data_IF_656993629490
#
_entry.id   IF_656993629490
#
_cell.length_a   1.000
_cell.length_b   1.000
_cell.length_c   1.000
_cell.angle_alpha   90.00
_cell.angle_beta   90.00
_cell.angle_gamma   90.00
#
_symmetry.space_group_name_H-M   'P 1'
#
loop_
_entity.id
_entity.type
_entity.pdbx_description
1 polymer ?
#
# COMPACT_ATOMS: atom_id res chain seq x y z
N UNK A 1 2.28 -66.83 -55.48
CA UNK A 1 3.59 -66.52 -56.83
C UNK A 1 4.59 -66.25 -56.41
N UNK A 2 5.98 -67.25 -55.95
CA UNK A 2 7.08 -66.83 -56.29
C UNK A 2 7.95 -65.64 -54.73
N UNK A 3 8.01 -66.04 -53.51
CA UNK A 3 9.48 -66.39 -52.92
C UNK A 3 10.02 -64.80 -52.78
N UNK A 4 11.01 -64.13 -51.67
CA UNK A 4 11.88 -65.33 -50.81
C UNK A 4 12.52 -63.97 -49.68
N UNK A 5 12.33 -63.92 -48.64
CA UNK A 5 12.87 -64.04 -47.37
C UNK A 5 14.16 -63.22 -46.97
N UNK A 6 14.78 -64.00 -45.64
CA UNK A 6 15.65 -63.29 -44.38
C UNK A 6 16.28 -61.97 -44.25
N UNK A 7 16.52 -61.64 -43.20
CA UNK A 7 17.44 -60.94 -42.94
C UNK A 7 18.90 -61.96 -41.69
N UNK A 8 19.67 -61.36 -40.63
CA UNK A 8 20.07 -60.20 -40.30
C UNK A 8 21.82 -60.69 -40.40
N UNK A 9 22.51 -59.44 -39.80
CA UNK A 9 23.55 -59.82 -38.97
C UNK A 9 24.46 -58.47 -38.49
N UNK A 10 24.99 -58.39 -37.98
CA UNK A 10 25.90 -57.26 -36.50
C UNK A 10 28.03 -57.53 -36.48
N UNK A 11 28.11 -56.45 -36.95
CA UNK A 11 29.59 -56.12 -35.94
C UNK A 11 29.57 -54.49 -35.53
N UNK A 12 30.06 -53.75 -34.62
CA UNK A 12 31.47 -54.64 -33.43
C UNK A 12 32.86 -54.36 -34.47
N UNK A 13 33.63 -53.48 -33.55
CA UNK A 13 33.74 -52.76 -32.40
C UNK A 13 33.69 -51.27 -32.08
N UNK A 14 33.94 -50.25 -31.30
CA UNK A 14 35.00 -50.32 -29.95
C UNK A 14 34.03 -48.74 -29.27
N UNK A 15 34.39 -48.68 -27.84
CA UNK A 15 35.49 -49.43 -26.67
C UNK A 15 36.66 -48.14 -26.65
N UNK A 16 37.42 -47.45 -25.58
CA UNK A 16 36.57 -47.52 -24.55
C UNK A 16 37.24 -46.01 -23.67
N UNK A 17 36.95 -45.76 -22.56
CA UNK A 17 37.03 -44.35 -22.07
C UNK A 17 38.12 -44.05 -20.93
N UNK A 18 37.85 -42.94 -19.77
CA UNK A 18 38.60 -42.71 -19.02
C UNK A 18 40.37 -42.11 -19.17
N UNK A 19 40.99 -40.96 -18.35
CA UNK A 19 39.95 -40.42 -17.07
C UNK A 19 41.38 -39.76 -16.27
N UNK A 20 40.91 -38.94 -15.72
CA UNK A 20 41.48 -37.80 -14.30
C UNK A 20 43.28 -37.37 -13.87
N UNK A 21 43.42 -36.33 -13.36
CA UNK A 21 44.65 -36.40 -12.68
C UNK A 21 46.12 -35.45 -13.91
N UNK A 22 47.25 -34.99 -12.90
CA UNK A 22 47.12 -34.01 -12.08
C UNK A 22 48.19 -32.90 -12.15
N UNK A 23 48.20 -31.83 -11.95
CA UNK A 23 48.98 -31.10 -11.19
C UNK A 23 50.61 -30.83 -11.99
N UNK A 24 51.47 -29.68 -12.41
CA UNK A 24 52.16 -29.21 -12.08
C UNK A 24 52.14 -27.34 -12.70
N UNK A 25 52.58 -26.83 -11.34
CA UNK A 25 52.99 -25.35 -12.06
C UNK A 25 54.38 -25.13 -12.16
N UNK A 26 55.01 -23.69 -12.81
CA UNK A 26 55.81 -22.94 -12.59
C UNK A 26 55.35 -21.48 -13.04
N UNK A 27 56.58 -20.73 -11.95
CA UNK A 27 56.30 -19.25 -11.16
C UNK A 27 55.73 -18.22 -12.54
N UNK A 28 55.61 -17.30 -11.91
CA UNK A 28 54.81 -16.05 -12.87
C UNK A 28 56.54 -15.35 -12.97
N UNK A 29 56.48 -14.54 -14.04
CA UNK A 29 56.76 -12.80 -13.56
C UNK A 29 55.49 -11.61 -13.49
N UNK A 30 55.72 -10.71 -12.99
CA UNK A 30 54.59 -9.41 -13.04
C UNK A 30 54.59 -8.26 -13.96
N UNK A 31 53.54 -7.89 -14.44
CA UNK A 31 53.16 -6.14 -14.80
C UNK A 31 52.08 -6.10 -14.52
N UNK A 32 52.16 -4.65 -14.55
CA UNK A 32 50.95 -3.75 -14.11
C UNK A 32 50.47 -3.40 -15.10
N UNK A 33 49.05 -2.98 -14.52
CA UNK A 33 47.44 -2.80 -15.08
C UNK A 33 46.43 -2.25 -14.48
N UNK A 34 45.98 -0.72 -14.64
CA UNK A 34 45.32 -0.69 -13.27
C UNK A 34 43.80 -0.77 -13.65
N UNK A 35 43.46 -0.88 -12.26
CA UNK A 35 42.34 -0.42 -12.36
C UNK A 35 41.00 0.25 -11.92
N UNK A 36 40.29 0.84 -12.68
CA UNK A 36 39.65 1.95 -12.43
C UNK A 36 38.63 2.10 -10.94
N UNK A 37 39.05 3.00 -10.19
CA UNK A 37 38.11 3.90 -8.87
C UNK A 37 37.14 4.08 -9.16
N UNK A 38 35.79 3.40 -9.99
CA UNK A 38 34.24 3.86 -9.63
C UNK A 38 33.91 4.56 -8.35
N UNK A 39 33.88 6.16 -8.15
CA UNK A 39 33.96 7.29 -7.24
C UNK A 39 32.68 7.11 -7.42
N UNK A 40 31.49 6.14 -6.07
CA UNK A 40 30.34 6.38 -5.94
C UNK A 40 30.29 7.67 -5.06
N UNK A 41 29.38 8.91 -5.20
CA UNK A 41 29.17 10.03 -4.09
C UNK A 41 28.20 9.61 -3.08
N UNK A 42 28.91 9.50 -1.59
CA UNK A 42 27.79 9.01 -0.68
C UNK A 42 26.81 10.12 -0.61
N UNK A 43 25.01 9.67 -0.80
CA UNK A 43 24.18 10.48 -0.32
C UNK A 43 24.01 10.38 1.23
N UNK A 44 24.24 11.78 1.85
CA UNK A 44 24.25 11.79 3.37
C UNK A 44 23.45 10.51 3.94
N UNK A 45 23.65 10.17 5.22
CA UNK A 45 23.12 9.42 6.25
C UNK A 45 21.77 9.96 6.46
N UNK A 46 20.25 9.33 6.37
CA UNK A 46 19.55 10.65 7.38
C UNK A 46 19.12 9.71 8.50
N UNK A 47 19.83 9.68 9.58
CA UNK A 47 20.24 9.79 11.35
C UNK A 47 18.53 10.26 12.05
N UNK A 48 17.79 10.24 11.33
CA UNK A 48 15.94 10.17 12.41
C UNK A 48 16.46 9.07 13.79
N UNK A 49 17.08 10.09 14.84
CA UNK A 49 16.59 9.53 15.78
C UNK A 49 15.27 9.51 16.32
N UNK A 50 14.56 8.63 16.46
CA UNK A 50 13.18 7.42 16.90
C UNK A 50 13.24 7.95 18.46
N UNK A 51 12.62 8.86 18.86
CA UNK A 51 12.21 9.62 20.00
C UNK A 51 10.14 8.88 19.88
N UNK A 52 9.85 8.17 20.56
CA UNK A 52 8.12 7.66 21.02
C UNK A 52 7.80 8.77 21.38
N UNK A 53 6.65 9.42 20.98
CA UNK A 53 5.52 10.46 21.61
C UNK A 53 4.79 9.65 22.37
N UNK A 54 5.51 9.83 24.28
CA UNK A 54 4.08 9.62 25.03
C UNK A 54 3.01 10.80 24.98
N UNK A 55 2.04 9.81 24.89
CA UNK A 55 0.72 10.89 24.92
C UNK A 55 0.42 11.26 26.48
N UNK A 56 0.66 12.37 26.87
CA UNK A 56 -0.01 13.17 28.17
C UNK A 56 -0.72 14.44 27.35
N UNK A 57 -2.27 13.99 27.85
CA UNK A 57 -3.19 14.61 27.50
C UNK A 57 -2.86 16.31 28.13
N UNK A 58 -2.22 16.90 27.67
CA UNK A 58 -2.31 18.52 28.17
C UNK A 58 -3.42 18.93 27.47
N UNK A 59 -4.37 19.42 28.93
CA UNK A 59 -5.48 20.55 29.25
C UNK A 59 -5.04 22.12 29.31
N UNK A 60 -4.66 22.55 28.18
CA UNK A 60 -4.03 23.65 28.05
C UNK A 60 -5.36 24.40 26.97
N UNK A 61 -6.44 24.88 27.94
CA UNK A 61 -7.34 25.99 27.27
C UNK A 61 -6.52 26.99 26.69
N UNK A 62 -6.11 27.49 25.88
CA UNK A 62 -5.81 28.80 25.38
C UNK A 62 -6.18 29.27 24.10
N UNK A 63 -7.74 30.06 23.79
CA UNK A 63 -7.82 30.85 22.88
C UNK A 63 -8.01 30.36 21.37
N UNK A 64 -7.25 29.44 20.97
CA UNK A 64 -7.55 28.88 19.68
C UNK A 64 -9.16 28.78 19.50
N UNK A 65 -9.34 29.58 18.02
CA UNK A 65 -10.39 28.88 17.51
C UNK A 65 -10.65 27.49 16.95
N UNK A 66 -11.70 26.52 17.36
CA UNK A 66 -11.67 25.42 16.95
C UNK A 66 -11.79 24.80 15.78
N UNK A 67 -10.73 24.60 14.63
CA UNK A 67 -10.91 24.99 13.35
C UNK A 67 -11.62 23.35 13.12
N UNK A 68 -12.73 24.00 12.04
CA UNK A 68 -13.78 22.85 11.61
C UNK A 68 -12.96 21.98 10.32
N UNK A 69 -13.73 21.16 10.52
CA UNK A 69 -12.89 20.17 9.74
C UNK A 69 -13.51 19.28 8.69
N UNK A 70 -13.23 19.35 7.18
CA UNK A 70 -13.67 18.93 6.22
C UNK A 70 -13.43 17.48 6.05
N UNK A 71 -14.52 16.14 5.93
CA UNK A 71 -13.76 14.90 5.12
C UNK A 71 -14.83 14.38 3.90
N UNK A 72 -13.70 14.15 3.36
CA UNK A 72 -14.26 13.54 1.74
C UNK A 72 -14.55 12.28 1.51
N UNK A 73 -15.51 11.78 1.15
CA UNK A 73 -15.31 10.21 0.90
C UNK A 73 -15.43 8.83 2.66
N UNK A 74 -16.70 8.31 2.23
CA UNK A 74 -16.83 7.78 3.35
C UNK A 74 -16.87 6.22 2.72
N UNK A 75 -15.81 5.86 2.86
CA UNK A 75 -15.07 4.48 2.57
C UNK A 75 -14.87 4.09 3.92
N UNK A 76 -14.35 2.57 4.04
CA UNK A 76 -14.00 1.50 4.85
C UNK A 76 -12.85 1.72 5.56
N UNK A 77 -12.27 2.81 5.14
CA UNK A 77 -11.50 3.71 5.67
C UNK A 77 -12.41 5.14 6.77
N UNK A 78 -12.47 6.17 5.55
CA UNK A 78 -13.00 7.27 6.18
C UNK A 78 -14.22 7.40 6.74
N UNK A 79 -14.83 6.65 6.96
CA UNK A 79 -16.17 6.30 7.91
C UNK A 79 -15.61 6.38 9.24
N UNK A 80 -14.30 5.12 9.34
CA UNK A 80 -14.12 5.62 11.28
C UNK A 80 -13.16 6.56 11.22
N UNK A 81 -12.55 6.63 10.42
CA UNK A 81 -11.30 8.09 10.87
C UNK A 81 -12.43 9.45 10.62
N UNK A 82 -13.22 9.91 10.08
CA UNK A 82 -14.31 10.35 10.70
C UNK A 82 -15.27 10.42 12.06
N UNK A 83 -15.58 8.96 12.33
CA UNK A 83 -16.22 8.71 13.56
C UNK A 83 -15.57 9.51 14.25
N UNK A 84 -14.09 9.22 14.71
CA UNK A 84 -12.94 9.56 15.72
C UNK A 84 -12.89 10.77 15.97
N UNK A 85 -12.41 11.82 15.02
CA UNK A 85 -12.76 13.19 15.43
C UNK A 85 -14.00 13.39 15.72
N UNK A 86 -15.30 13.13 15.34
CA UNK A 86 -16.44 13.66 15.98
C UNK A 86 -16.68 13.00 17.29
N UNK A 87 -16.05 11.64 17.81
CA UNK A 87 -16.12 11.47 19.30
C UNK A 87 -15.27 12.15 19.81
N UNK A 88 -14.26 12.50 19.39
CA UNK A 88 -13.30 13.90 19.91
C UNK A 88 -13.62 15.07 20.40
N UNK A 89 -15.34 15.80 19.48
CA UNK A 89 -15.41 16.44 19.47
C UNK A 89 -15.44 17.58 18.61
N UNK A 90 -14.68 17.21 17.60
CA UNK A 90 -14.44 18.10 16.44
C UNK A 90 -15.48 18.50 15.70
N UNK A 91 -16.25 19.76 14.99
CA UNK A 91 -16.66 19.86 14.42
C UNK A 91 -16.65 19.86 13.14
N UNK A 92 -16.92 18.45 12.52
CA UNK A 92 -16.68 17.93 11.02
C UNK A 92 -18.20 17.84 10.19
N UNK A 93 -17.60 18.28 8.82
CA UNK A 93 -18.51 18.73 8.01
C UNK A 93 -18.42 17.23 6.70
N UNK A 94 -18.96 16.35 7.06
CA UNK A 94 -19.09 15.30 5.68
C UNK A 94 -19.53 15.28 4.23
N UNK A 95 -18.81 14.99 3.40
CA UNK A 95 -19.44 14.30 2.12
C UNK A 95 -18.98 13.27 1.29
N UNK A 96 -19.73 12.76 1.28
CA UNK A 96 -19.65 11.54 -0.17
C UNK A 96 -20.43 11.14 -1.36
N UNK A 97 -20.23 10.91 -2.11
CA UNK A 97 -20.75 10.80 -3.72
C UNK A 97 -22.27 9.57 -3.57
N UNK A 98 -21.91 8.68 -2.87
CA UNK A 98 -23.27 8.10 -1.81
C UNK A 98 -24.32 8.86 -1.03
N UNK A 99 -24.80 9.88 -0.50
CA UNK A 99 -25.38 9.99 0.17
C UNK A 99 -25.24 9.74 1.70
N UNK A 100 -26.00 7.80 1.58
CA UNK A 100 -26.51 7.24 2.09
C UNK A 100 -25.49 7.13 3.45
N UNK A 101 -24.38 7.30 2.54
CA UNK A 101 -22.94 6.85 3.58
C UNK A 101 -22.78 8.21 4.38
N UNK A 102 -23.25 9.25 4.42
CA UNK A 102 -22.86 10.20 5.86
C UNK A 102 -24.18 10.02 6.98
N UNK A 103 -24.84 9.50 6.09
CA UNK A 103 -26.33 9.37 7.25
C UNK A 103 -25.57 9.03 8.70
N UNK A 104 -24.92 7.61 8.78
CA UNK A 104 -24.14 7.16 9.93
C UNK A 104 -23.75 7.88 11.00
N UNK A 105 -22.94 9.15 10.14
CA UNK A 105 -21.78 10.29 11.09
C UNK A 105 -22.78 11.46 11.34
N UNK A 106 -23.74 11.96 10.50
CA UNK A 106 -25.13 12.83 11.00
C UNK A 106 -25.53 12.19 11.84
N UNK A 107 -25.86 11.23 12.07
CA UNK A 107 -27.03 10.70 13.24
C UNK A 107 -26.19 10.96 14.50
N UNK A 108 -24.66 10.81 14.40
CA UNK A 108 -23.39 11.09 15.50
C UNK A 108 -22.63 13.08 15.76
N UNK A 109 -23.82 13.62 14.66
CA UNK A 109 -23.36 15.13 14.97
C UNK A 109 -22.56 15.62 13.55
N UNK A 110 -22.43 15.01 12.72
CA UNK A 110 -21.62 15.67 11.75
C UNK A 110 -22.75 16.48 10.88
N UNK A 111 -21.80 17.61 10.38
CA UNK A 111 -22.30 18.41 9.31
C UNK A 111 -22.55 17.61 8.27
N UNK A 112 -23.61 18.22 6.70
CA UNK A 112 -23.62 17.64 5.19
C UNK A 112 -23.65 18.81 4.95
N UNK A 113 -22.95 18.97 3.40
CA UNK A 113 -22.72 19.54 2.32
C UNK A 113 -23.42 18.88 0.84
N UNK A 114 -23.42 19.15 0.05
CA UNK A 114 -23.94 18.47 -0.91
C UNK A 114 -22.52 17.89 -2.09
N UNK A 115 -21.90 18.97 -2.18
CA UNK A 115 -20.10 18.72 -2.90
C UNK A 115 -19.03 18.72 -2.24
N UNK A 116 -18.04 18.57 -2.78
CA UNK A 116 -16.45 19.25 -2.02
C UNK A 116 -16.12 20.45 -2.09
N UNK A 117 -17.08 21.31 -2.81
CA UNK A 117 -16.61 22.27 -3.01
C UNK A 117 -17.79 23.30 -1.71
N UNK A 118 -18.63 22.84 -0.97
CA UNK A 118 -19.19 23.07 0.02
C UNK A 118 -18.19 22.81 0.80
N UNK A 119 -17.91 21.65 1.34
CA UNK A 119 -17.55 21.00 2.80
C UNK A 119 -15.64 22.35 2.17
N UNK A 120 -15.38 21.99 1.54
CA UNK A 120 -14.31 22.98 1.53
C UNK A 120 -14.22 24.71 1.75
N UNK A 121 -15.41 24.84 1.33
CA UNK A 121 -15.87 26.28 1.40
C UNK A 121 -16.17 26.21 2.97
N UNK A 122 -16.91 25.95 3.75
CA UNK A 122 -17.03 25.68 5.13
C UNK A 122 -16.11 25.71 5.47
N UNK A 123 -15.25 24.57 5.62
CA UNK A 123 -13.96 23.88 6.56
C UNK A 123 -12.74 24.68 6.71
N UNK A 124 -12.03 24.72 7.48
CA UNK A 124 -10.30 25.21 7.78
C UNK A 124 -9.35 24.13 7.08
N UNK A 125 -10.04 22.98 7.05
CA UNK A 125 -8.95 22.00 7.26
C UNK A 125 -9.83 20.95 6.32
N UNK A 126 -9.74 19.95 5.35
CA UNK A 126 -10.66 19.72 4.57
C UNK A 126 -9.41 17.87 4.22
N UNK A 127 -9.81 17.02 4.81
CA UNK A 127 -9.33 15.95 4.75
C UNK A 127 -10.19 14.81 3.80
N UNK A 128 -9.43 14.39 2.80
CA UNK A 128 -10.25 13.47 1.68
C UNK A 128 -9.23 11.77 1.69
N UNK A 129 -10.04 10.91 1.41
CA UNK A 129 -10.29 9.33 1.54
C UNK A 129 -10.74 8.55 0.54
N UNK A 130 -10.33 8.65 -0.76
CA UNK A 130 -10.67 8.14 -2.00
C UNK A 130 -9.94 7.03 -2.16
N UNK A 131 -10.77 6.34 -2.97
CA UNK A 131 -10.45 5.14 -3.92
C UNK A 131 -9.20 4.90 -4.45
N UNK A 132 -9.22 5.81 -5.40
CA UNK A 132 -8.03 5.46 -6.54
C UNK A 132 -7.83 7.03 -6.97
N UNK A 133 -6.72 7.35 -7.67
CA UNK A 133 -6.25 7.97 -8.22
C UNK A 133 -7.10 9.59 -9.01
N UNK A 134 -7.99 8.31 -9.96
CA UNK A 134 -9.27 8.92 -10.67
C UNK A 134 -10.31 9.80 -9.73
N UNK A 135 -10.58 8.84 -8.50
CA UNK A 135 -11.57 9.20 -7.41
C UNK A 135 -11.07 11.12 -6.79
N UNK A 136 -9.63 10.37 -6.49
CA UNK A 136 -8.76 11.60 -6.17
C UNK A 136 -8.91 13.31 -6.75
N UNK A 137 -8.64 12.74 -8.23
CA UNK A 137 -8.32 13.96 -8.66
C UNK A 137 -9.90 14.51 -9.40
N UNK A 138 -10.64 13.68 -9.26
CA UNK A 138 -12.51 14.06 -9.77
C UNK A 138 -12.56 15.02 -8.54
N UNK A 139 -12.39 14.47 -7.04
CA UNK A 139 -12.91 15.17 -5.64
C UNK A 139 -12.20 16.51 -5.46
N UNK A 140 -10.90 16.42 -5.54
CA UNK A 140 -10.06 17.64 -5.56
C UNK A 140 -10.26 18.73 -6.72
N UNK A 141 -10.23 18.42 -8.05
CA UNK A 141 -9.88 19.27 -9.29
C UNK A 141 -10.98 18.90 -10.06
N UNK A 142 -12.01 18.36 -9.99
CA UNK A 142 -13.33 18.33 -10.97
C UNK A 142 -13.79 19.86 -10.58
N UNK A 143 -15.23 19.96 -11.55
CA UNK A 143 -15.73 21.14 -11.41
C UNK A 143 -16.22 21.70 -10.03
N UNK A 144 -17.38 20.96 -9.52
CA UNK A 144 -17.83 21.12 -8.27
C UNK A 144 -16.33 20.24 -7.07
N UNK A 145 -14.78 20.10 -7.49
CA UNK A 145 -14.33 19.92 -6.82
C UNK A 145 -13.63 20.48 -5.34
N UNK A 146 -12.80 20.07 -4.54
CA UNK A 146 -12.36 20.97 -3.39
C UNK A 146 -12.20 21.93 -3.22
N UNK A 147 -10.81 22.25 -4.47
CA UNK A 147 -9.79 23.28 -5.19
C UNK A 147 -11.48 24.44 -5.45
N UNK A 148 -12.40 24.44 -5.91
CA UNK A 148 -13.09 25.13 -6.17
C UNK A 148 -13.95 26.16 -4.65
N UNK A 149 -14.02 25.45 -3.55
CA UNK A 149 -14.00 25.95 -2.47
C UNK A 149 -12.83 26.18 -1.59
N UNK A 150 -11.80 26.05 -1.93
CA UNK A 150 -10.63 26.55 -1.10
C UNK A 150 -9.55 28.00 -1.74
N UNK A 151 -8.94 28.50 -0.23
CA UNK A 151 -8.78 29.88 -0.47
C UNK A 151 -7.60 30.33 0.72
N UNK A 152 -6.81 31.09 0.44
CA UNK A 152 -5.84 31.11 1.47
C UNK A 152 -6.08 31.21 3.10
N UNK A 153 -4.96 30.73 3.71
CA UNK A 153 -5.55 30.02 5.09
C UNK A 153 -6.36 28.90 5.49
N UNK A 154 -6.73 28.06 4.31
CA UNK A 154 -7.22 26.85 4.29
C UNK A 154 -6.04 25.67 3.72
N UNK A 155 -6.54 24.33 4.18
CA UNK A 155 -5.61 23.00 4.40
C UNK A 155 -6.20 22.60 3.63
N UNK A 156 -5.90 21.70 2.53
CA UNK A 156 -6.29 20.21 2.26
C UNK A 156 -5.03 19.21 2.45
N UNK A 157 -5.94 18.09 2.94
CA UNK A 157 -5.33 17.05 3.33
C UNK A 157 -5.57 15.52 2.75
N UNK A 158 -4.98 15.12 1.71
CA UNK A 158 -5.36 13.83 0.79
C UNK A 158 -4.37 12.98 1.61
N UNK A 159 -5.27 11.78 2.67
CA UNK A 159 -5.25 10.82 2.87
C UNK A 159 -5.38 9.03 2.17
N UNK A 160 -5.80 9.66 0.90
CA UNK A 160 -5.67 8.71 -0.29
C UNK A 160 -4.35 8.21 -0.73
N UNK A 161 -5.08 6.41 -1.14
CA UNK A 161 -3.65 5.74 -1.78
C UNK A 161 -3.49 6.16 -3.10
N UNK A 162 -2.81 6.95 -3.61
CA UNK A 162 -2.07 7.48 -5.26
C UNK A 162 -1.03 7.39 -5.18
N UNK A 163 -0.47 7.52 -6.67
CA UNK A 163 0.75 7.64 -7.35
C UNK A 163 1.17 9.24 -6.82
N UNK A 164 2.56 9.62 -6.73
CA UNK A 164 3.32 10.46 -6.86
C UNK A 164 3.16 12.00 -7.77
N UNK A 165 2.50 11.10 -8.80
CA UNK A 165 2.21 12.41 -10.06
C UNK A 165 0.82 13.21 -9.55
N UNK A 166 -0.02 11.69 -9.60
CA UNK A 166 -1.34 12.17 -8.92
C UNK A 166 -1.10 13.24 -8.06
N UNK A 167 -0.43 12.82 -6.29
CA UNK A 167 -0.43 13.54 -5.53
C UNK A 167 0.38 15.03 -5.82
N UNK A 168 1.37 15.31 -6.85
CA UNK A 168 1.92 16.78 -7.44
C UNK A 168 0.79 17.30 -8.07
N UNK A 169 0.02 16.65 -9.07
CA UNK A 169 -0.75 17.49 -9.57
C UNK A 169 -2.24 17.87 -8.96
N UNK A 170 -2.88 17.48 -7.58
CA UNK A 170 -3.56 17.82 -7.22
C UNK A 170 -3.01 18.75 -5.92
N UNK A 171 -1.69 19.13 -5.29
CA UNK A 171 -0.99 20.11 -4.89
C UNK A 171 -0.85 21.29 -5.61
N UNK A 172 -0.38 20.80 -6.91
CA UNK A 172 -0.70 21.93 -8.02
C UNK A 172 -1.93 22.79 -7.69
N UNK A 173 -2.96 21.99 -8.24
CA UNK A 173 -4.30 22.98 -8.22
C UNK A 173 -4.71 23.26 -7.27
N UNK A 174 -4.38 22.95 -5.75
CA UNK A 174 -4.57 23.13 -4.79
C UNK A 174 -4.20 24.97 -4.01
N UNK A 175 -2.91 24.85 -4.44
CA UNK A 175 -2.05 25.40 -4.32
C UNK A 175 -1.98 26.99 -4.98
N UNK A 176 -2.84 27.04 -6.37
CA UNK A 176 -3.18 27.96 -6.95
C UNK A 176 -4.49 28.60 -6.29
N UNK A 177 -5.21 27.96 -5.30
CA UNK A 177 -5.99 28.95 -4.54
C UNK A 177 -5.57 29.65 -3.54
N UNK A 178 -4.16 29.77 -3.14
CA UNK A 178 -3.71 30.20 -2.00
C UNK A 178 -3.98 29.32 -0.54
N UNK A 179 -4.57 27.93 -0.87
CA UNK A 179 -4.54 26.92 0.30
C UNK A 179 -3.30 26.09 0.11
N UNK A 180 -3.24 25.48 1.91
CA UNK A 180 -2.03 24.74 1.62
C UNK A 180 -2.26 23.06 1.30
N UNK A 181 -1.54 22.13 1.17
CA UNK A 181 -1.62 20.94 0.66
C UNK A 181 -0.63 19.61 1.29
N UNK A 182 -0.92 19.12 2.08
CA UNK A 182 -0.73 17.88 2.50
C UNK A 182 -0.78 16.28 2.14
N UNK A 183 -0.01 15.96 1.46
CA UNK A 183 -0.61 14.54 1.67
C UNK A 183 -0.22 13.54 2.67
N UNK A 184 -0.98 12.68 3.10
CA UNK A 184 -1.05 11.87 4.42
C UNK A 184 -1.22 10.46 4.12
N UNK A 185 -0.87 10.11 3.31
CA UNK A 185 -1.50 8.68 3.46
C UNK A 185 -1.20 7.51 4.60
N UNK A 186 -2.24 6.49 4.55
CA UNK A 186 -2.16 5.60 5.66
C UNK A 186 -2.03 4.05 5.14
N UNK A 187 -1.33 3.72 6.56
CA UNK A 187 -0.07 2.36 6.56
C UNK A 187 -1.57 2.34 8.17
N UNK A 188 -1.99 0.55 7.78
CA UNK A 188 -3.09 0.52 8.68
C UNK A 188 -4.65 0.21 7.58
N UNK A 189 -5.25 -0.81 8.36
CA UNK A 189 -6.80 -1.04 7.88
C UNK A 189 -7.71 -1.25 8.40
N UNK A 190 -8.86 -1.18 8.29
CA UNK A 190 -10.45 -1.49 9.00
C UNK A 190 -10.37 -1.06 10.22
N UNK A 191 -9.81 -2.01 11.15
CA UNK A 191 -9.43 -1.99 12.65
C UNK A 191 -8.26 -0.97 13.20
N UNK A 192 -7.52 -0.94 12.72
CA UNK A 192 -6.53 0.05 12.82
C UNK A 192 -7.22 1.87 12.57
N UNK A 193 -8.18 1.92 11.55
CA UNK A 193 -8.98 3.24 11.43
C UNK A 193 -10.02 3.78 12.83
N UNK A 194 -10.89 2.05 12.98
CA UNK A 194 -11.82 2.18 14.10
C UNK A 194 -11.25 2.22 14.97
N UNK A 195 -9.77 2.40 15.48
CA UNK A 195 -9.18 2.12 17.19
C UNK A 195 -8.29 3.64 16.85
N UNK A 196 -8.14 3.93 16.28
CA UNK A 196 -7.23 5.24 15.79
C UNK A 196 -5.83 5.00 15.99
N UNK A 197 -5.51 3.85 15.17
CA UNK A 197 -4.30 3.02 15.31
C UNK A 197 -3.38 3.07 13.94
N UNK A 198 -3.83 4.06 12.92
CA UNK A 198 -3.27 4.48 11.61
C UNK A 198 -1.64 4.95 12.22
N UNK A 199 -0.87 4.87 10.69
CA UNK A 199 0.08 5.29 10.71
C UNK A 199 0.24 6.16 9.61
N UNK A 200 0.36 7.44 9.61
CA UNK A 200 0.75 8.42 8.48
C UNK A 200 1.81 8.93 8.20
N UNK A 201 2.12 8.76 6.83
CA UNK A 201 3.10 8.66 5.90
C UNK A 201 3.53 10.38 4.91
N UNK A 202 3.44 11.53 5.76
CA UNK A 202 3.24 12.56 5.57
C UNK A 202 4.02 12.99 4.46
N UNK A 203 3.67 14.29 3.90
CA UNK A 203 4.78 15.12 3.24
C UNK A 203 4.18 16.18 2.58
N UNK A 204 4.66 17.64 2.25
CA UNK A 204 4.03 18.27 1.43
C UNK A 204 4.18 19.83 2.65
N UNK A 205 3.43 20.53 2.72
CA UNK A 205 3.32 21.94 3.45
C UNK A 205 3.50 21.66 4.82
N UNK A 206 5.17 22.07 5.37
CA UNK A 206 5.52 21.83 6.73
C UNK A 206 4.57 22.39 7.75
N UNK A 207 3.77 23.34 7.89
CA UNK A 207 2.93 24.16 8.84
C UNK A 207 1.32 23.96 8.78
N UNK A 208 0.91 23.35 7.42
CA UNK A 208 -0.39 22.03 7.21
C UNK A 208 -0.16 21.03 8.37
N UNK A 209 1.11 20.61 8.16
CA UNK A 209 1.40 18.95 9.29
C UNK A 209 1.65 19.85 10.57
N UNK A 210 2.03 21.21 10.75
CA UNK A 210 1.64 20.96 12.27
C UNK A 210 0.64 21.52 12.49
N UNK A 211 -0.25 22.11 11.65
CA UNK A 211 -1.65 22.25 11.90
C UNK A 211 -2.68 21.65 12.29
N UNK A 212 -2.86 20.54 10.99
CA UNK A 212 -2.72 19.49 11.22
C UNK A 212 -3.27 18.01 12.41
N UNK A 213 -1.49 18.31 13.00
CA UNK A 213 -1.37 17.35 13.73
C UNK A 213 -2.07 16.70 14.98
N UNK A 214 -3.16 17.50 15.94
CA UNK A 214 -3.85 16.74 16.36
C UNK A 214 -4.59 15.70 15.93
N UNK A 215 -5.34 16.58 15.00
CA UNK A 215 -6.56 15.67 13.60
C UNK A 215 -6.03 14.00 13.56
N UNK A 216 -4.05 14.66 13.24
CA UNK A 216 -3.96 12.92 12.63
C UNK A 216 -3.85 11.60 13.88
N UNK A 217 -3.38 12.89 15.17
CA UNK A 217 -3.00 12.06 16.62
C UNK A 217 -4.16 11.26 17.25
N UNK A 218 -5.64 12.29 16.76
CA UNK A 218 -7.11 11.26 17.22
C UNK A 218 -7.38 10.05 16.40
N UNK A 219 -6.60 10.02 15.38
CA UNK A 219 -6.66 9.33 14.06
C UNK A 219 -6.10 8.11 14.00
N UNK A 220 -4.76 8.30 14.24
CA UNK A 220 -3.69 7.42 14.42
C UNK A 220 -2.78 7.28 15.27
N UNK A 221 -1.69 6.42 15.60
CA UNK A 221 -0.81 6.52 16.42
C UNK A 221 0.69 7.21 16.56
N UNK A 222 0.88 7.29 15.07
CA UNK A 222 2.17 7.75 14.78
C UNK A 222 1.88 8.27 13.65
N UNK A 223 2.45 9.33 12.87
CA UNK A 223 3.31 9.68 11.90
C UNK A 223 4.40 10.77 11.36
N UNK A 224 4.82 10.33 10.27
CA UNK A 224 6.21 10.75 9.77
C UNK A 224 6.14 11.31 8.75
N UNK A 225 7.27 12.83 8.76
CA UNK A 225 7.33 13.64 7.87
C UNK A 225 8.21 13.49 7.10
N UNK A 226 7.86 13.08 5.81
CA UNK A 226 8.76 12.51 4.48
C UNK A 226 9.54 13.99 3.39
N UNK A 227 9.29 14.97 3.73
CA UNK A 227 9.59 15.96 2.84
C UNK A 227 8.57 16.27 2.16
N UNK A 228 9.06 16.40 0.70
CA UNK A 228 8.22 17.21 -0.22
C UNK A 228 7.24 16.34 -0.82
N UNK A 229 6.23 16.85 -1.57
CA UNK A 229 4.95 15.83 -2.38
C UNK A 229 5.43 14.87 -3.24
N UNK A 230 4.60 13.97 -2.91
CA UNK A 230 5.66 12.71 -3.54
C UNK A 230 5.89 11.62 -2.92
N UNK A 231 6.77 11.88 -1.95
CA UNK A 231 7.78 11.17 -0.91
C UNK A 231 6.57 10.13 -0.07
N UNK A 232 5.03 10.87 0.49
CA UNK A 232 4.07 9.84 0.92
C UNK A 232 3.55 8.89 0.25
N UNK A 233 3.28 9.61 -0.67
CA UNK A 233 2.91 8.59 -1.75
C UNK A 233 3.68 7.38 -1.99
N UNK A 234 5.04 7.83 -2.26
CA UNK A 234 5.56 6.94 -3.09
C UNK A 234 6.06 5.80 -1.28
N UNK A 235 6.63 5.83 -0.39
CA UNK A 235 6.92 5.15 0.32
C UNK A 235 5.35 4.44 0.92
N UNK A 236 4.23 4.84 1.01
CA UNK A 236 2.82 4.13 0.80
C UNK A 236 2.80 3.11 -0.14
N UNK A 237 3.23 3.17 -1.57
CA UNK A 237 3.59 2.75 -2.69
C UNK A 237 4.77 1.65 -2.72
N UNK A 238 5.24 1.73 -1.70
CA UNK A 238 6.36 0.80 -1.35
C UNK A 238 6.10 -0.05 -0.65
N UNK A 239 5.48 0.36 0.60
CA UNK A 239 4.92 -0.30 1.88
C UNK A 239 3.95 -1.58 1.36
N UNK A 240 2.58 -1.26 0.52
CA UNK A 240 1.38 -1.88 -0.16
C UNK A 240 2.26 -2.83 -1.15
N UNK A 241 3.14 -2.72 -1.61
CA UNK A 241 3.79 -3.17 -2.82
C UNK A 241 4.62 -4.54 -1.97
N UNK A 242 5.41 -4.59 -1.01
CA UNK A 242 5.80 -5.90 0.29
C UNK A 242 4.87 -6.37 0.86
N UNK A 243 3.24 -5.65 1.41
CA UNK A 243 2.59 -6.26 1.78
C UNK A 243 1.61 -7.25 0.60
N UNK A 244 1.72 -6.66 -0.59
CA UNK A 244 0.69 -7.45 -1.62
C UNK A 244 1.62 -8.70 -2.03
N UNK A 245 3.30 -8.38 -2.08
CA UNK A 245 3.93 -9.32 -2.42
C UNK A 245 3.80 -10.72 -0.87
N UNK A 246 3.71 -10.22 -0.02
CA UNK A 246 4.02 -10.85 1.06
C UNK A 246 2.80 -11.92 1.20
N UNK A 247 1.69 -11.53 1.03
CA UNK A 247 0.34 -12.36 0.83
C UNK A 247 0.42 -13.14 -0.26
N UNK A 248 1.19 -12.78 -1.22
CA UNK A 248 0.92 -14.16 -2.32
C UNK A 248 2.23 -15.03 -1.73
N UNK A 249 3.22 -14.58 -1.69
CA UNK A 249 4.24 -15.46 -1.17
C UNK A 249 3.56 -16.91 -0.02
N UNK A 250 2.85 -16.14 1.06
CA UNK A 250 2.41 -16.87 2.07
C UNK A 250 0.80 -17.74 1.44
N UNK A 251 0.18 -17.28 0.57
CA UNK A 251 -0.85 -18.10 0.27
C UNK A 251 -0.22 -19.04 -1.25
N UNK A 252 1.17 -19.25 -1.28
CA UNK A 252 1.68 -20.02 -2.23
C UNK A 252 2.31 -21.53 -0.94
N UNK A 253 2.57 -20.97 0.47
CA UNK A 253 3.16 -21.63 1.24
C UNK A 253 2.18 -22.60 2.23
N UNK A 254 0.87 -21.84 1.97
CA UNK A 254 -0.36 -22.29 2.57
C UNK A 254 -0.89 -23.20 1.55
N UNK A 255 -0.95 -23.68 0.41
CA UNK A 255 -1.56 -24.25 -0.72
C UNK A 255 -0.04 -25.66 -0.72
N UNK A 256 0.83 -25.49 -0.24
CA UNK A 256 1.59 -26.11 -1.07
C UNK A 256 1.91 -27.21 0.22
N UNK A 257 1.68 -26.48 1.50
CA UNK A 257 1.52 -26.77 2.96
C UNK A 257 0.44 -28.35 2.55
N UNK A 258 -0.78 -27.75 2.23
CA UNK A 258 -1.95 -28.91 2.05
C UNK A 258 -1.55 -30.29 1.02
N UNK A 259 -0.64 -29.85 -0.03
CA UNK A 259 0.14 -30.52 -0.85
C UNK A 259 1.20 -31.74 -0.45
N UNK A 260 2.27 -31.27 0.79
CA UNK A 260 2.76 -32.14 1.19
C UNK A 260 1.98 -32.94 2.09
N UNK A 261 1.19 -32.49 2.56
CA UNK A 261 -0.22 -33.57 4.03
C UNK A 261 0.57 -32.63 5.39
N UNK A 262 0.95 -31.61 5.35
CA UNK A 262 0.75 -30.69 6.65
C UNK A 262 -0.72 -30.36 6.87
N UNK A 263 -0.94 -30.09 7.83
CA UNK A 263 -2.04 -28.79 8.29
C UNK A 263 -1.99 -27.07 8.28
N UNK A 264 -2.35 -26.56 7.36
CA UNK A 264 -2.10 -25.25 7.12
C UNK A 264 -2.10 -24.45 8.51
N UNK A 265 -2.69 -24.51 9.36
CA UNK A 265 -2.99 -24.19 10.54
C UNK A 265 -1.27 -24.27 11.08
N UNK A 266 -0.85 -25.26 11.55
CA UNK A 266 0.91 -25.44 12.00
C UNK A 266 1.81 -24.45 10.90
N UNK A 267 1.50 -24.39 9.74
CA UNK A 267 2.29 -22.89 8.83
C UNK A 267 2.00 -21.95 9.60
N UNK A 268 0.82 -21.17 10.05
CA UNK A 268 0.26 -20.44 10.58
C UNK A 268 1.20 -19.94 12.02
N UNK A 269 1.11 -21.08 12.54
CA UNK A 269 1.82 -21.01 14.35
C UNK A 269 3.00 -20.95 13.99
N UNK A 270 3.72 -21.60 13.19
CA UNK A 270 4.82 -21.77 12.94
C UNK A 270 5.52 -20.85 12.69
N UNK A 271 5.56 -19.81 11.22
CA UNK A 271 5.60 -18.69 11.43
C UNK A 271 5.12 -17.56 11.51
N UNK A 272 3.89 -17.47 13.05
CA UNK A 272 4.12 -16.49 13.25
C UNK A 272 5.43 -16.67 15.02
N UNK A 273 5.89 -17.60 14.96
CA UNK A 273 7.21 -18.36 16.49
C UNK A 273 7.86 -17.58 15.41
N UNK A 274 7.91 -17.84 14.43
CA UNK A 274 9.48 -18.00 13.44
C UNK A 274 10.36 -16.16 13.26
N UNK A 275 11.46 -15.58 12.82
CA UNK A 275 11.87 -14.84 12.58
C UNK A 275 10.84 -14.08 11.57
N UNK A 276 10.39 -14.23 10.44
CA UNK A 276 9.33 -14.12 9.64
C UNK A 276 7.81 -13.60 9.98
N UNK A 277 7.62 -13.64 11.24
CA UNK A 277 6.02 -13.35 12.01
C UNK A 277 6.07 -11.65 12.35
N UNK A 278 4.38 -11.87 11.25
CA UNK A 278 3.96 -10.79 10.98
C UNK A 278 2.70 -10.85 11.33
N UNK A 279 1.74 -10.01 11.66
CA UNK A 279 0.37 -10.01 12.45
C UNK A 279 -0.73 -9.95 11.33
N UNK A 280 -0.03 -9.71 10.07
CA UNK A 280 -0.96 -10.08 8.87
C UNK A 280 -1.29 -11.27 8.81
N UNK A 281 -0.14 -12.21 8.71
CA UNK A 281 0.01 -13.57 8.72
C UNK A 281 -0.85 -14.36 9.63
N UNK A 282 -1.03 -13.78 11.05
CA UNK A 282 -1.35 -14.32 12.17
C UNK A 282 -3.27 -14.02 11.75
N UNK A 283 -3.45 -13.10 11.85
CA UNK A 283 -4.87 -12.31 11.02
C UNK A 283 -5.76 -13.13 9.98
N UNK A 284 -4.99 -13.20 8.85
CA UNK A 284 -5.07 -14.15 7.74
C UNK A 284 -5.73 -15.22 7.39
N UNK A 285 -4.30 -15.94 7.74
CA UNK A 285 -4.41 -17.05 7.35
C UNK A 285 -5.61 -18.27 7.84
N UNK A 286 -6.11 -17.90 9.05
CA UNK A 286 -7.23 -18.83 9.48
C UNK A 286 -8.39 -18.28 9.09
N UNK A 287 -8.12 -17.22 8.30
CA UNK A 287 -9.54 -16.77 7.34
C UNK A 287 -9.52 -17.68 5.94
N UNK A 288 -8.31 -17.33 5.28
CA UNK A 288 -7.65 -18.07 4.20
C UNK A 288 -7.75 -19.10 3.86
N UNK A 289 -7.43 -20.12 4.83
CA UNK A 289 -7.76 -21.91 5.22
C UNK A 289 -9.24 -21.70 4.99
N UNK A 290 -9.97 -21.50 5.27
CA UNK A 290 -11.47 -21.49 5.69
C UNK A 290 -12.01 -21.10 4.06
N UNK A 291 -11.11 -20.53 3.27
CA UNK A 291 -11.88 -20.10 1.98
C UNK A 291 -13.09 -18.64 2.37
N UNK A 292 -12.78 -17.73 3.59
CA UNK A 292 -13.46 -16.84 4.01
C UNK A 292 -12.77 -15.74 3.98
N UNK A 293 -13.60 -14.37 3.17
CA UNK A 293 -12.24 -12.97 3.23
C UNK A 293 -13.12 -11.60 3.24
N UNK A 294 -13.70 -11.89 4.61
CA UNK A 294 -14.49 -10.29 5.14
C UNK A 294 -13.42 -9.35 4.90
N UNK A 295 -13.86 -8.66 4.10
CA UNK A 295 -13.41 -7.52 3.51
C UNK A 295 -13.26 -6.35 4.35
N UNK A 296 -11.98 -6.17 4.84
CA UNK A 296 -10.65 -5.11 6.07
C UNK A 296 -9.93 -4.35 4.87
N UNK A 297 -9.21 -4.76 3.71
CA UNK A 297 -9.31 -4.07 2.80
C UNK A 297 -9.38 -5.04 1.28
N UNK A 298 -10.22 -4.01 0.32
CA UNK A 298 -10.62 -4.98 -0.41
C UNK A 298 -9.47 -5.28 -1.98
N UNK A 299 -9.50 -6.35 -2.11
CA UNK A 299 -8.49 -7.07 -3.60
C UNK A 299 -7.97 -6.35 -4.60
N UNK A 300 -9.36 -5.09 -4.85
CA UNK A 300 -9.03 -4.73 -6.25
C UNK A 300 -8.05 -3.03 -5.88
N UNK A 301 -8.14 -2.79 -4.10
CA UNK A 301 -7.17 -1.92 -3.96
C UNK A 301 -5.94 -2.39 -3.96
N UNK A 302 -5.79 -3.59 -2.76
CA UNK A 302 -4.08 -3.87 -3.36
C UNK A 302 -3.40 -4.02 -4.72
N UNK A 303 -4.30 -4.82 -5.58
CA UNK A 303 -4.29 -4.88 -6.91
C UNK A 303 -3.88 -3.37 -8.03
N UNK A 304 -4.93 -2.26 -7.02
CA UNK A 304 -4.22 -1.23 -7.62
C UNK A 304 -2.70 -0.47 -7.09
N UNK A 305 -2.91 -0.72 -5.83
CA UNK A 305 -1.50 -0.19 -5.00
C UNK A 305 -0.13 -1.10 -5.85
N UNK A 306 -0.53 -2.36 -6.11
CA UNK A 306 0.45 -3.28 -6.85
C UNK A 306 0.95 -2.48 -8.10
N UNK A 307 -0.16 -1.99 -9.15
CA UNK A 307 -0.02 -1.44 -10.33
C UNK A 307 0.49 -0.14 -10.10
N UNK A 308 0.60 0.90 -9.58
CA UNK A 308 0.89 2.46 -8.81
C UNK A 308 2.39 1.95 -8.61
N UNK A 309 2.52 1.15 -7.77
CA UNK A 309 3.91 0.59 -7.49
C UNK A 309 5.10 0.04 -8.25
N UNK A 310 4.20 -0.50 -9.55
CA UNK A 310 4.76 -1.12 -10.57
C UNK A 310 5.65 0.22 -11.54
N UNK A 311 4.24 1.43 -11.86
CA UNK A 311 4.65 2.27 -12.48
C UNK A 311 5.84 3.54 -12.20
N UNK A 312 5.58 3.55 -10.51
CA UNK A 312 6.88 3.41 -9.85
C UNK A 312 7.85 3.24 -9.97
N UNK A 313 8.24 2.24 -10.47
CA UNK A 313 9.46 1.42 -10.50
C UNK A 313 9.86 1.42 -11.82
N UNK A 314 8.84 1.92 -12.76
CA UNK A 314 9.57 2.13 -14.07
C UNK A 314 9.87 2.92 -14.43
N UNK A 315 8.95 4.18 -13.35
CA UNK A 315 9.44 5.68 -13.87
C UNK A 315 11.15 6.09 -13.19
N UNK A 316 11.65 4.91 -12.57
CA UNK A 316 12.70 5.08 -11.86
C UNK A 316 14.21 3.98 -12.31
N UNK A 317 13.53 3.26 -13.56
CA UNK A 317 14.08 2.31 -13.94
C UNK A 317 14.43 1.20 -12.99
N UNK A 318 14.12 0.24 -11.67
CA UNK A 318 13.60 -0.08 -10.67
C UNK A 318 13.54 -1.65 -11.05
N UNK A 319 13.89 -2.64 -11.26
CA UNK A 319 13.19 -4.12 -11.48
C UNK A 319 12.56 -4.35 -10.14
N UNK A 320 11.46 -4.87 -9.86
CA UNK A 320 10.80 -5.21 -9.23
C UNK A 320 10.06 -6.67 -9.27
N UNK A 321 10.54 -7.58 -9.96
CA UNK A 321 9.92 -9.00 -10.06
C UNK A 321 9.01 -9.59 -9.70
N UNK A 322 9.07 -9.87 -8.36
CA UNK A 322 8.19 -9.94 -7.66
C UNK A 322 7.03 -9.31 -7.31
N UNK A 323 7.19 -8.15 -7.51
CA UNK A 323 5.57 -7.38 -7.30
C UNK A 323 5.06 -7.45 -8.58
N UNK A 324 5.69 -7.72 -9.82
CA UNK A 324 4.86 -8.04 -11.10
C UNK A 324 4.45 -9.47 -10.91
N UNK A 325 4.74 -10.31 -10.54
CA UNK A 325 4.36 -11.75 -10.64
C UNK A 325 2.91 -11.61 -9.54
N UNK A 326 3.21 -11.06 -8.56
CA UNK A 326 2.34 -10.55 -7.13
C UNK A 326 1.06 -10.17 -8.12
N UNK A 327 1.27 -9.02 -8.77
CA UNK A 327 0.28 -7.84 -9.72
C UNK A 327 -0.78 -8.94 -10.65
N UNK A 328 -0.16 -9.72 -11.07
CA UNK A 328 -1.19 -11.02 -12.19
C UNK A 328 -1.73 -12.16 -10.98
N UNK A 329 -1.44 -12.55 -10.26
CA UNK A 329 -1.99 -13.41 -9.20
C UNK A 329 -3.03 -12.30 -8.71
N UNK A 330 -3.29 -11.28 -8.49
CA UNK A 330 -4.44 -10.33 -8.32
C UNK A 330 -5.41 -9.86 -9.03
N UNK A 331 -4.79 -9.88 -10.68
CA UNK A 331 -5.53 -9.38 -11.54
C UNK A 331 -6.45 -10.75 -11.46
N UNK A 332 -6.06 -12.06 -11.65
CA UNK A 332 -6.27 -13.92 -11.74
C UNK A 332 -7.46 -13.75 -10.14
N UNK A 333 -7.11 -13.57 -9.09
CA UNK A 333 -8.33 -13.13 -8.51
C UNK A 333 -9.58 -12.34 -9.00
N UNK A 334 -8.97 -10.84 -9.09
CA UNK A 334 -10.11 -9.99 -9.37
C UNK A 334 -11.16 -10.52 -10.61
N UNK A 335 -10.41 -11.52 -11.88
CA UNK A 335 -11.07 -11.94 -13.04
C UNK A 335 -12.32 -13.17 -12.57
N UNK A 336 -11.76 -13.58 -11.16
CA UNK A 336 -12.28 -14.78 -10.48
C UNK A 336 -14.04 -14.29 -9.79
N UNK A 337 -13.85 -13.16 -9.74
CA UNK A 337 -15.01 -11.98 -8.95
C UNK A 337 -14.55 -11.15 -7.87
N UNK A 338 -13.28 -11.78 -7.37
CA UNK A 338 -13.35 -11.82 -5.61
C UNK A 338 -12.65 -9.95 -5.49
N UNK A 339 -12.75 -9.15 -6.30
CA UNK A 339 -12.79 -7.95 -6.43
C UNK A 339 -12.55 -7.03 -5.11
N UNK A 340 -14.11 -7.30 -4.68
CA UNK A 340 -14.76 -6.75 -3.47
C UNK A 340 -14.71 -7.48 -1.88
N UNK A 341 -13.76 -8.74 -2.18
CA UNK A 341 -13.29 -9.60 -0.93
C UNK A 341 -12.32 -8.87 -0.40
N UNK A 342 -11.41 -9.26 0.33
CA UNK A 342 -10.09 -8.79 1.36
C UNK A 342 -9.19 -9.59 0.67
N UNK A 343 -8.05 -8.27 0.46
CA UNK A 343 -6.78 -8.65 -0.49
C UNK A 343 -6.24 -10.47 -0.03
N UNK A 344 -6.54 -10.89 1.10
CA UNK A 344 -6.16 -12.16 1.43
C UNK A 344 -6.86 -13.16 0.51
N UNK A 345 -7.94 -12.86 -0.54
CA UNK A 345 -8.10 -13.78 -1.19
C UNK A 345 -7.51 -14.05 -2.56
N UNK A 346 -6.06 -13.29 -2.57
CA UNK A 346 -5.28 -14.03 -3.72
C UNK A 346 -5.23 -15.73 -4.00
N UNK A 347 -4.94 -16.13 -2.70
CA UNK A 347 -4.45 -17.82 -2.80
C UNK A 347 -6.16 -18.48 -3.30
N UNK A 348 -6.69 -17.69 -3.91
CA UNK A 348 -7.65 -17.81 -4.62
C UNK A 348 -7.84 -18.23 -6.57
N UNK A 349 -6.72 -17.35 -6.75
CA UNK A 349 -5.78 -17.29 -8.04
C UNK A 349 -5.04 -18.06 -8.36
N UNK A 350 -4.08 -18.75 -7.10
CA UNK A 350 -3.48 -20.07 -7.13
C UNK A 350 -4.19 -21.20 -7.06
N UNK A 351 -5.54 -21.59 -6.61
CA UNK A 351 -6.69 -22.53 -6.22
C UNK A 351 -6.41 -23.18 -7.84
N UNK A 352 -6.08 -24.62 -8.51
CA UNK A 352 -6.64 -24.83 -9.64
C UNK A 352 -8.32 -24.42 -9.95
N UNK A 353 -8.65 -24.34 -10.84
CA UNK A 353 -10.21 -24.54 -11.51
C UNK A 353 -10.22 -25.78 -10.96
N UNK A 354 -11.39 -26.54 -9.94
CA UNK A 354 -12.21 -27.38 -10.50
C UNK A 354 -13.01 -27.17 -11.73
N UNK A 355 -12.61 -27.76 -12.78
CA UNK A 355 -13.62 -28.73 -13.47
C UNK A 355 -14.97 -29.06 -12.88
N UNK A 356 -15.94 -28.41 -13.03
CA UNK A 356 -17.51 -28.91 -12.68
C UNK A 356 -18.46 -29.60 -13.83
#
# INVERSE_FOLDING_TARGET
MTFLVRAPYCHHFSSTAMAMSSSFCPHLPLQFGARPIFYFPTKPSFSHSFKPFSVQASKNSSGKEELRVGFLGLGIMGTPMAQNLIKSGCDVTVWNRTKSKCDPLINLGAKYQSSPQEVAASCDVTFAMLADPNSALEVACGENGAASGMSPGKGYVDVSTVDDTTSKLISARIKETGALFLEAPVSGSKKPAEDGQLIFLTAGDKSLYETVAPFLDIMGKSRFYLGDVGNGAAMKLVVNMIMGSMMAAFSEGLLLSEKVGLDPNDVVEVVSQGAISAPMYKLKGPAMIKSQYPTAFPLKHQQKDLRLALGLAESVSQSTPIAAAANELYKVAKSRGLSDQDFSAVIEALKAKLQN
#
